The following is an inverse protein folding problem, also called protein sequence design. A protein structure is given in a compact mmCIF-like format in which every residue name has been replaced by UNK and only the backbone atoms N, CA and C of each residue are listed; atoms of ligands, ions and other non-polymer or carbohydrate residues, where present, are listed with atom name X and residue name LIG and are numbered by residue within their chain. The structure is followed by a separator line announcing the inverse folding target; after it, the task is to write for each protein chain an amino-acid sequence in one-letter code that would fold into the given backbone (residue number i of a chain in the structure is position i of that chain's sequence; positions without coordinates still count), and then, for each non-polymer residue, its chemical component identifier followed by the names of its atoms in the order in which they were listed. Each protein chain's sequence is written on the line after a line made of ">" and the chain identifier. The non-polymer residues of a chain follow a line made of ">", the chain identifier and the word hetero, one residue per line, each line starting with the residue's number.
data_IF_433574997599
#
_entry.id   IF_433574997599
#
_cell.length_a   1.000
_cell.length_b   1.000
_cell.length_c   1.000
_cell.angle_alpha   90.00
_cell.angle_beta   90.00
_cell.angle_gamma   90.00
#
_symmetry.space_group_name_H-M   'P 1'
#
loop_
_entity.id
_entity.type
_entity.pdbx_description
1 polymer ?
#
# COMPACT_ATOMS: atom_id res chain seq x y z
N UNK A 1 37.75 -8.02 -18.39
CA UNK A 1 36.61 -8.74 -18.84
C UNK A 1 36.89 -10.47 -18.63
N UNK A 2 36.11 -10.63 -17.38
CA UNK A 2 35.56 -11.78 -16.73
C UNK A 2 35.06 -13.02 -18.56
N UNK A 3 36.02 -13.73 -18.41
CA UNK A 3 35.46 -14.79 -19.36
C UNK A 3 34.35 -15.47 -18.73
N UNK A 4 33.83 -16.13 -19.51
CA UNK A 4 32.52 -17.25 -19.21
C UNK A 4 32.66 -18.73 -18.40
N UNK A 5 33.96 -19.02 -18.33
CA UNK A 5 34.84 -20.22 -17.93
C UNK A 5 35.06 -19.39 -16.23
N UNK A 6 35.29 -18.15 -15.94
CA UNK A 6 35.36 -17.96 -14.93
C UNK A 6 33.77 -17.69 -14.28
N UNK A 7 33.06 -17.17 -14.88
CA UNK A 7 31.38 -16.79 -14.64
C UNK A 7 31.31 -18.35 -14.53
N UNK A 8 31.50 -19.59 -14.33
CA UNK A 8 30.96 -20.81 -14.32
C UNK A 8 31.80 -20.86 -13.37
N UNK A 9 32.74 -20.69 -12.52
CA UNK A 9 33.33 -21.12 -11.14
C UNK A 9 32.78 -20.33 -10.03
N UNK A 10 32.37 -19.28 -10.65
CA UNK A 10 32.25 -18.18 -9.58
C UNK A 10 30.26 -18.70 -9.39
N UNK A 11 29.81 -18.91 -10.12
CA UNK A 11 28.44 -19.09 -9.78
C UNK A 11 28.09 -20.11 -8.87
N UNK A 12 26.69 -20.11 -8.28
CA UNK A 12 26.31 -21.26 -7.44
C UNK A 12 25.71 -22.43 -8.27
N UNK A 13 25.98 -23.76 -8.58
CA UNK A 13 25.82 -24.94 -9.42
C UNK A 13 24.03 -24.84 -9.47
N UNK A 14 23.12 -24.31 -8.60
CA UNK A 14 21.67 -24.36 -8.62
C UNK A 14 21.75 -23.34 -10.03
N UNK A 15 22.39 -22.24 -10.03
CA UNK A 15 21.67 -21.49 -11.30
C UNK A 15 22.33 -21.43 -12.78
N UNK A 16 23.27 -22.78 -12.77
CA UNK A 16 23.35 -23.28 -14.19
C UNK A 16 22.67 -23.08 -15.51
N UNK A 17 21.37 -23.99 -14.61
CA UNK A 17 20.05 -24.52 -15.63
C UNK A 17 19.08 -23.05 -15.54
N UNK A 18 18.99 -22.27 -15.11
CA UNK A 18 18.86 -20.91 -15.09
C UNK A 18 19.55 -19.90 -16.28
N UNK A 19 20.69 -20.29 -16.27
CA UNK A 19 21.48 -19.08 -16.95
C UNK A 19 21.51 -19.48 -18.24
N UNK A 20 21.64 -21.07 -18.41
CA UNK A 20 21.49 -21.53 -20.08
C UNK A 20 19.89 -20.89 -20.51
N UNK A 21 18.78 -21.17 -19.93
CA UNK A 21 17.43 -20.76 -20.83
C UNK A 21 18.16 -19.42 -20.25
N UNK A 22 18.28 -18.42 -20.00
CA UNK A 22 18.58 -17.44 -20.31
C UNK A 22 19.49 -16.77 -21.36
N UNK A 23 20.70 -17.77 -21.92
CA UNK A 23 21.44 -17.21 -22.44
C UNK A 23 20.97 -17.54 -24.09
N UNK A 24 19.54 -19.05 -24.13
CA UNK A 24 19.26 -19.44 -25.47
C UNK A 24 18.21 -17.97 -25.72
N UNK A 25 17.82 -17.45 -24.69
CA UNK A 25 16.75 -16.07 -25.47
C UNK A 25 17.72 -14.60 -25.47
N UNK A 26 18.85 -14.76 -25.50
CA UNK A 26 19.77 -13.78 -26.05
C UNK A 26 21.41 -13.78 -25.82
N UNK A 27 21.69 -14.35 -27.19
CA UNK A 27 22.97 -14.43 -27.86
C UNK A 27 24.42 -13.40 -27.73
N UNK A 28 23.41 -12.35 -27.18
CA UNK A 28 24.48 -11.20 -27.33
C UNK A 28 25.40 -11.72 -26.06
N UNK A 29 24.74 -12.12 -24.84
CA UNK A 29 25.95 -12.22 -23.94
C UNK A 29 27.12 -12.42 -23.69
N UNK A 30 27.64 -13.41 -25.04
CA UNK A 30 28.79 -13.40 -25.22
C UNK A 30 29.94 -12.00 -25.21
N UNK A 31 29.69 -11.36 -26.01
CA UNK A 31 30.09 -10.04 -26.30
C UNK A 31 30.68 -9.01 -25.32
N UNK A 32 29.24 -8.88 -24.40
CA UNK A 32 30.00 -7.97 -23.40
C UNK A 32 28.60 -8.59 -22.19
N UNK A 33 29.62 -8.88 -21.05
CA UNK A 33 29.06 -9.27 -20.07
C UNK A 33 28.19 -8.28 -19.24
N UNK A 34 28.81 -7.46 -19.30
CA UNK A 34 27.88 -6.02 -18.82
C UNK A 34 26.84 -5.74 -19.02
N UNK A 35 26.08 -6.16 -20.55
CA UNK A 35 24.65 -5.87 -21.09
C UNK A 35 23.65 -7.06 -20.39
N UNK A 36 24.11 -7.63 -19.70
CA UNK A 36 23.28 -8.24 -18.38
C UNK A 36 22.38 -7.48 -17.38
N UNK A 37 23.47 -6.35 -16.99
CA UNK A 37 23.37 -5.03 -15.90
C UNK A 37 21.94 -4.31 -16.47
N UNK A 38 21.70 -4.27 -17.90
CA UNK A 38 20.92 -3.58 -18.41
C UNK A 38 19.84 -3.91 -18.86
N UNK A 39 19.72 -5.21 -19.27
CA UNK A 39 18.58 -5.86 -20.38
C UNK A 39 17.70 -6.33 -19.33
N UNK A 40 16.86 -5.70 -19.11
CA UNK A 40 15.80 -5.90 -18.16
C UNK A 40 14.58 -7.32 -18.59
N UNK A 41 15.06 -7.44 -19.83
CA UNK A 41 13.91 -8.28 -20.51
C UNK A 41 14.86 -10.24 -20.22
N UNK A 42 15.90 -10.37 -19.81
CA UNK A 42 16.89 -11.63 -19.62
C UNK A 42 16.92 -11.32 -18.15
N UNK A 43 17.14 -10.27 -17.62
CA UNK A 43 17.33 -10.61 -16.49
C UNK A 43 16.10 -10.68 -15.10
N UNK A 44 15.15 -10.58 -15.62
CA UNK A 44 13.74 -10.95 -15.41
C UNK A 44 13.13 -12.76 -15.62
N UNK A 45 13.32 -12.93 -16.14
CA UNK A 45 13.17 -14.93 -16.42
C UNK A 45 14.15 -15.72 -15.43
N UNK A 46 15.39 -14.97 -15.76
CA UNK A 46 16.67 -15.57 -14.92
C UNK A 46 16.22 -15.61 -13.57
N UNK A 47 16.27 -14.33 -12.84
CA UNK A 47 16.20 -13.93 -11.38
C UNK A 47 14.44 -14.81 -11.15
N UNK A 48 13.51 -14.90 -11.71
CA UNK A 48 12.23 -15.94 -11.60
C UNK A 48 12.63 -16.97 -11.53
N UNK A 49 13.47 -18.14 -12.16
CA UNK A 49 14.18 -19.16 -11.87
C UNK A 49 15.15 -19.45 -11.02
N UNK A 50 16.01 -18.40 -10.62
CA UNK A 50 17.17 -18.43 -9.79
C UNK A 50 16.40 -18.43 -8.06
N UNK A 51 15.21 -17.78 -7.88
CA UNK A 51 14.76 -17.85 -6.79
C UNK A 51 13.67 -19.43 -6.59
N UNK A 52 13.25 -19.71 -7.98
CA UNK A 52 12.97 -20.98 -7.47
C UNK A 52 13.55 -22.52 -7.20
N UNK A 53 14.89 -22.25 -7.80
CA UNK A 53 15.89 -23.43 -7.76
C UNK A 53 16.98 -23.36 -6.81
N UNK A 54 17.45 -22.07 -6.28
CA UNK A 54 18.50 -21.74 -5.18
C UNK A 54 17.88 -21.64 -3.66
N UNK A 55 18.33 -21.82 -3.05
CA UNK A 55 18.70 -21.58 -1.74
C UNK A 55 19.20 -19.76 -1.41
N UNK A 56 18.64 -19.05 -0.50
CA UNK A 56 18.74 -17.81 0.04
C UNK A 56 20.51 -17.45 0.06
N UNK A 57 21.04 -18.58 0.67
CA UNK A 57 22.59 -18.10 0.81
C UNK A 57 23.15 -18.09 -0.46
N UNK A 58 22.57 -18.78 -1.60
CA UNK A 58 23.46 -19.35 -2.78
C UNK A 58 23.06 -18.40 -3.85
N UNK A 59 21.90 -17.39 -3.58
CA UNK A 59 20.84 -16.34 -3.93
C UNK A 59 21.95 -15.17 -3.99
N UNK A 60 22.42 -15.19 -2.25
CA UNK A 60 23.11 -13.73 -1.99
C UNK A 60 24.69 -13.44 -2.33
N UNK A 61 25.33 -15.34 -2.30
CA UNK A 61 26.01 -15.19 -3.61
C UNK A 61 26.61 -14.57 -4.84
N UNK A 62 25.53 -15.33 -5.79
CA UNK A 62 25.03 -14.58 -6.93
C UNK A 62 24.83 -13.42 -7.12
N UNK A 63 24.45 -12.41 -5.92
CA UNK A 63 23.82 -10.96 -5.36
C UNK A 63 25.27 -10.56 -5.09
N UNK A 64 26.29 -10.84 -4.89
CA UNK A 64 27.18 -10.16 -3.98
C UNK A 64 28.77 -10.44 -5.92
N UNK A 65 28.18 -11.38 -6.01
CA UNK A 65 29.24 -11.30 -7.33
C UNK A 65 28.66 -10.71 -8.78
N UNK A 66 27.50 -10.24 -8.66
CA UNK A 66 26.82 -9.48 -9.79
C UNK A 66 26.62 -7.70 -9.31
N UNK A 67 26.60 -7.85 -8.24
CA UNK A 67 26.74 -6.10 -7.40
C UNK A 67 28.16 -5.79 -8.23
N UNK A 68 29.39 -6.64 -7.44
CA UNK A 68 30.53 -6.15 -8.06
C UNK A 68 30.51 -5.73 -9.55
N UNK A 69 30.66 -6.66 -10.13
CA UNK A 69 30.37 -6.11 -11.72
C UNK A 69 29.75 -5.50 -12.48
N UNK A 70 28.95 -5.22 -11.74
CA UNK A 70 27.44 -4.19 -12.18
C UNK A 70 27.61 -2.96 -11.45
N UNK A 71 28.66 -3.01 -10.70
CA UNK A 71 28.53 -1.47 -10.06
C UNK A 71 28.96 0.23 -10.59
N UNK A 72 29.08 -0.13 -11.96
CA UNK A 72 29.59 0.74 -12.82
C UNK A 72 28.19 1.64 -13.66
N UNK A 73 27.05 0.14 -12.97
CA UNK A 73 25.76 0.57 -13.86
C UNK A 73 24.47 1.44 -13.15
N UNK A 74 24.57 2.57 -12.42
CA UNK A 74 23.98 2.81 -11.54
C UNK A 74 22.49 2.47 -11.76
N UNK A 75 21.55 1.71 -10.79
CA UNK A 75 20.25 1.20 -11.03
C UNK A 75 19.76 2.36 -10.60
N UNK A 76 18.77 3.71 -11.56
CA UNK A 76 18.32 3.86 -11.41
C UNK A 76 16.96 4.33 -9.91
N UNK A 77 17.48 4.62 -8.84
CA UNK A 77 16.86 5.25 -7.61
C UNK A 77 15.76 5.58 -7.83
N UNK A 78 14.35 5.12 -8.00
CA UNK A 78 13.15 5.58 -8.40
C UNK A 78 12.55 5.78 -7.22
N UNK A 79 12.53 5.33 -5.75
CA UNK A 79 12.19 5.05 -4.61
C UNK A 79 12.42 6.56 -3.53
N UNK A 80 12.73 7.23 -4.23
CA UNK A 80 12.44 8.68 -3.76
C UNK A 80 11.49 9.34 -3.29
N UNK A 81 10.46 8.92 -4.31
CA UNK A 81 9.03 9.43 -3.94
C UNK A 81 8.48 8.45 -3.16
N UNK A 82 8.52 7.26 -2.54
CA UNK A 82 8.39 6.60 -1.85
C UNK A 82 8.48 6.85 -0.66
N UNK A 83 9.66 7.56 0.03
CA UNK A 83 10.34 8.04 0.86
C UNK A 83 9.71 9.54 1.38
N UNK A 84 9.43 10.84 0.24
CA UNK A 84 8.97 11.73 0.58
C UNK A 84 7.32 11.56 1.06
N UNK A 85 6.82 10.76 0.33
CA UNK A 85 4.99 10.82 0.73
C UNK A 85 4.90 10.46 2.17
N UNK A 86 5.55 9.55 2.74
CA UNK A 86 4.87 9.25 4.29
C UNK A 86 5.47 10.69 4.94
N UNK A 87 7.18 10.76 4.74
CA UNK A 87 7.61 11.75 5.43
C UNK A 87 6.89 12.97 5.44
N UNK A 88 5.96 13.56 4.49
CA UNK A 88 5.22 14.90 4.51
C UNK A 88 4.26 14.79 4.38
N UNK A 89 3.39 13.80 4.36
CA UNK A 89 1.87 13.71 4.32
C UNK A 89 1.39 12.79 5.70
N UNK A 90 2.87 12.04 5.76
CA UNK A 90 2.46 11.55 7.57
C UNK A 90 2.24 12.81 9.00
N UNK A 91 3.06 13.13 8.99
CA UNK A 91 2.85 14.55 9.80
C UNK A 91 1.42 15.39 9.74
N UNK A 92 1.81 15.46 8.48
CA UNK A 92 0.26 16.08 8.04
C UNK A 92 -1.19 16.07 8.39
N UNK A 93 -1.05 14.74 7.91
CA UNK A 93 -2.30 14.15 8.59
C UNK A 93 -2.40 13.30 10.29
N UNK A 94 -1.64 13.11 10.70
CA UNK A 94 -0.85 13.01 12.24
C UNK A 94 -1.63 14.45 13.14
N UNK A 95 -1.40 15.51 12.80
CA UNK A 95 -2.03 17.12 12.99
C UNK A 95 -2.74 17.43 12.94
N UNK A 96 -3.49 17.03 12.00
CA UNK A 96 -5.10 16.95 11.21
C UNK A 96 -5.61 16.34 12.48
N UNK A 97 -5.51 15.11 12.55
CA UNK A 97 -6.29 14.06 13.62
C UNK A 97 -5.97 14.57 15.03
N UNK A 98 -5.13 15.07 15.48
CA UNK A 98 -4.96 15.89 17.02
C UNK A 98 -5.23 16.59 16.73
N UNK A 99 -5.49 18.19 15.82
CA UNK A 99 -6.48 18.92 16.17
C UNK A 99 -8.00 18.70 15.81
N UNK A 100 -8.44 17.53 15.55
CA UNK A 100 -9.63 17.52 15.62
C UNK A 100 -10.00 16.50 16.68
N UNK A 101 -9.19 15.93 17.53
CA UNK A 101 -9.11 15.57 18.72
C UNK A 101 -8.79 16.78 20.43
N UNK A 102 -8.24 17.73 19.78
CA UNK A 102 -8.41 18.75 20.87
C UNK A 102 -9.43 19.63 20.58
N UNK A 103 -9.80 19.89 19.34
CA UNK A 103 -10.92 20.86 19.01
C UNK A 103 -12.49 19.68 20.20
N UNK A 104 -12.35 18.45 19.71
CA UNK A 104 -13.32 17.72 20.19
C UNK A 104 -13.62 17.70 21.89
N UNK A 105 -12.18 18.24 22.57
CA UNK A 105 -11.70 17.67 24.00
C UNK A 105 -12.04 19.39 24.49
N UNK A 106 -11.79 20.22 23.87
CA UNK A 106 -11.99 21.82 24.17
C UNK A 106 -13.33 22.26 24.10
N UNK A 107 -13.56 22.28 22.77
CA UNK A 107 -14.36 23.20 21.92
C UNK A 107 -15.94 22.68 22.23
N UNK A 108 -15.69 21.18 21.70
CA UNK A 108 -17.47 20.46 22.13
C UNK A 108 -17.71 19.65 23.11
N UNK A 109 -16.48 19.57 24.14
CA UNK A 109 -16.59 18.80 25.35
C UNK A 109 -17.54 17.31 25.32
N UNK A 110 -17.41 16.75 24.24
CA UNK A 110 -18.31 15.45 23.86
C UNK A 110 -17.41 14.36 23.26
N UNK A 111 -16.93 13.35 23.98
CA UNK A 111 -15.84 12.24 22.83
C UNK A 111 -17.48 11.81 22.78
N UNK A 112 -17.25 11.21 21.22
CA UNK A 112 -18.02 10.07 21.17
C UNK A 112 -17.45 8.95 20.63
N UNK A 113 -17.41 7.56 20.29
CA UNK A 113 -16.96 6.13 19.81
C UNK A 113 -16.40 6.31 18.35
N UNK A 114 -16.68 7.62 17.99
CA UNK A 114 -15.72 8.15 16.50
C UNK A 114 -14.33 8.75 16.73
N UNK A 115 -14.52 9.18 17.82
CA UNK A 115 -13.22 9.92 18.70
C UNK A 115 -12.05 8.85 18.96
N UNK A 116 -12.35 7.74 19.38
CA UNK A 116 -12.02 6.53 20.14
C UNK A 116 -11.13 6.04 18.99
N UNK A 117 -12.12 5.99 17.61
CA UNK A 117 -12.04 4.86 16.53
C UNK A 117 -10.65 5.63 15.10
N UNK A 118 -10.72 6.81 15.34
CA UNK A 118 -9.95 8.05 14.56
C UNK A 118 -8.77 7.75 15.25
N UNK A 119 -8.57 8.09 16.74
CA UNK A 119 -7.60 8.07 17.63
C UNK A 119 -6.47 6.59 17.79
N UNK A 120 -7.32 5.39 17.56
CA UNK A 120 -7.15 4.06 16.97
C UNK A 120 -5.90 4.01 16.13
N UNK A 121 -7.16 4.40 14.78
CA UNK A 121 -6.47 4.61 13.51
C UNK A 121 -5.18 5.63 13.31
N UNK A 122 -5.31 6.70 13.83
CA UNK A 122 -3.79 7.30 13.90
C UNK A 122 -3.00 6.61 14.67
N UNK A 123 -2.76 6.10 15.43
CA UNK A 123 -1.80 4.90 16.19
C UNK A 123 -1.34 4.21 15.45
N UNK A 124 -1.74 3.70 14.74
CA UNK A 124 -1.47 2.67 14.13
C UNK A 124 -1.19 2.91 12.83
N UNK A 125 -1.70 4.29 12.34
CA UNK A 125 -1.15 5.00 11.32
C UNK A 125 0.80 5.32 11.63
N UNK A 126 0.77 5.58 12.67
CA UNK A 126 2.42 5.90 13.03
C UNK A 126 3.08 4.82 12.76
N UNK A 127 2.60 4.01 13.52
CA UNK A 127 3.93 2.50 12.86
C UNK A 127 3.75 2.26 11.43
N UNK A 128 2.58 2.26 10.95
CA UNK A 128 2.87 1.97 9.40
C UNK A 128 4.05 3.10 8.64
N UNK A 129 3.85 4.63 9.06
CA UNK A 129 4.56 5.11 8.93
C UNK A 129 6.39 5.07 9.04
N UNK A 130 6.52 4.35 9.83
CA UNK A 130 8.08 4.15 10.23
C UNK A 130 8.29 2.55 9.62
N UNK A 131 7.50 1.82 9.48
CA UNK A 131 7.64 0.62 8.79
C UNK A 131 7.91 0.95 7.40
N UNK A 132 7.41 1.74 6.61
CA UNK A 132 7.24 2.26 5.14
C UNK A 132 8.70 2.78 5.07
N UNK A 133 9.03 3.76 5.52
CA UNK A 133 10.79 4.53 5.95
C UNK A 133 11.30 3.69 5.96
N UNK A 134 11.29 2.47 6.98
CA UNK A 134 12.39 1.27 6.93
C UNK A 134 12.36 0.93 5.89
N UNK A 135 11.21 0.09 5.56
CA UNK A 135 11.45 -0.79 4.15
C UNK A 135 12.02 -0.27 2.79
N UNK A 136 11.85 1.35 2.77
CA UNK A 136 12.35 1.95 1.68
C UNK A 136 14.13 2.06 1.75
N UNK A 137 14.54 2.52 3.00
CA UNK A 137 16.01 1.93 3.69
C UNK A 137 16.71 0.85 3.04
N UNK A 138 15.43 -0.42 3.38
CA UNK A 138 16.02 -1.74 2.78
C UNK A 138 15.92 -1.90 1.55
N UNK A 139 15.54 -0.94 0.64
CA UNK A 139 15.58 -1.29 -0.80
C UNK A 139 14.59 -1.36 -1.42
N UNK A 140 13.31 -0.74 -1.06
CA UNK A 140 11.99 -1.33 -1.47
C UNK A 140 11.87 0.12 -2.65
N UNK A 141 12.00 -0.25 -3.87
CA UNK A 141 11.65 0.41 -4.52
C UNK A 141 13.32 0.45 -6.29
N UNK A 142 13.81 -0.70 -5.43
CA UNK A 142 14.72 -1.21 -6.11
C UNK A 142 14.24 -2.53 -7.26
N UNK A 143 14.45 -2.73 -8.38
CA UNK A 143 14.46 -3.96 -8.83
C UNK A 143 14.78 -5.16 -8.15
N UNK A 144 14.48 -6.62 -7.64
CA UNK A 144 14.37 -7.58 -7.11
C UNK A 144 16.03 -8.26 -6.87
N UNK A 145 16.14 -8.34 -8.21
CA UNK A 145 17.64 -8.62 -7.97
C UNK A 145 18.57 -7.97 -7.47
N UNK A 146 18.19 -6.57 -7.44
CA UNK A 146 19.11 -5.26 -6.98
C UNK A 146 19.44 -5.62 -5.49
N UNK A 147 18.37 -6.32 -4.84
CA UNK A 147 18.49 -6.32 -3.32
C UNK A 147 18.93 -7.46 -2.36
N UNK A 148 19.88 -7.16 -1.34
CA UNK A 148 20.28 -8.76 -0.84
C UNK A 148 19.21 -9.42 -0.57
N UNK A 149 19.56 -10.42 -0.95
CA UNK A 149 18.35 -11.90 -0.43
C UNK A 149 18.26 -11.92 0.86
N UNK A 150 19.32 -11.78 1.79
CA UNK A 150 19.06 -12.07 2.93
C UNK A 150 18.20 -10.83 3.68
N UNK A 151 17.78 -9.38 3.06
CA UNK A 151 17.44 -8.40 3.55
C UNK A 151 15.79 -8.97 3.19
N UNK A 152 15.49 -9.68 1.59
CA UNK A 152 14.19 -9.87 1.30
C UNK A 152 13.67 -10.41 2.21
N UNK A 153 14.01 -11.23 3.20
CA UNK A 153 13.18 -12.02 4.02
C UNK A 153 12.16 -10.92 5.29
N UNK A 154 13.58 -9.49 5.85
CA UNK A 154 13.05 -8.71 6.45
C UNK A 154 11.86 -8.15 5.96
N UNK A 155 12.42 -7.19 4.47
CA UNK A 155 11.51 -6.83 3.71
C UNK A 155 10.05 -7.56 2.97
N UNK A 156 10.01 -8.42 3.02
CA UNK A 156 8.65 -9.73 3.26
C UNK A 156 7.86 -9.32 4.09
N UNK A 157 8.82 -9.34 5.51
CA UNK A 157 7.68 -9.23 7.00
C UNK A 157 7.20 -8.02 7.21
N UNK A 158 8.19 -7.13 7.04
CA UNK A 158 7.72 -5.81 7.37
C UNK A 158 7.05 -5.32 6.10
N UNK A 159 6.63 -5.64 5.14
CA UNK A 159 5.32 -5.47 3.75
C UNK A 159 4.16 -5.65 4.32
N UNK A 160 4.48 -7.09 5.10
CA UNK A 160 3.31 -8.48 5.67
C UNK A 160 2.54 -7.73 6.80
N UNK A 161 3.33 -7.15 7.34
CA UNK A 161 2.86 -6.20 8.66
C UNK A 161 2.35 -5.03 7.98
N UNK A 162 2.61 -4.23 7.66
CA UNK A 162 2.50 -3.15 6.65
C UNK A 162 0.86 -3.07 6.05
N UNK A 163 0.64 -4.61 5.51
CA UNK A 163 -0.65 -4.36 4.83
C UNK A 163 -1.76 -4.68 5.87
N UNK A 164 -1.34 -5.53 6.96
CA UNK A 164 -2.48 -5.78 8.25
C UNK A 164 -2.48 -4.21 8.89
N UNK A 165 -1.80 -3.77 9.36
CA UNK A 165 -1.94 -2.11 9.39
C UNK A 165 -2.70 -1.30 8.68
N UNK A 166 -2.36 -1.49 7.51
CA UNK A 166 -3.10 -0.75 6.66
C UNK A 166 -4.52 -1.21 6.27
N UNK A 167 -5.10 -2.31 6.27
CA UNK A 167 -6.17 -2.83 6.42
C UNK A 167 -7.15 -2.50 7.30
N UNK A 168 -6.50 -2.53 8.29
CA UNK A 168 -6.98 -2.43 9.53
C UNK A 168 -7.61 -0.70 9.99
N UNK A 169 -6.00 0.02 9.00
CA UNK A 169 -6.27 1.45 9.37
C UNK A 169 -7.77 1.93 8.64
N UNK A 170 -8.15 1.75 7.94
CA UNK A 170 -8.78 2.02 6.78
C UNK A 170 -10.34 1.32 7.11
N UNK A 171 -10.54 0.37 7.60
CA UNK A 171 -11.69 -0.11 8.32
C UNK A 171 -12.02 0.79 9.70
N UNK A 172 -11.23 0.85 10.30
CA UNK A 172 -11.11 2.27 11.77
C UNK A 172 -11.77 3.36 10.79
N UNK A 173 -11.32 3.89 9.55
CA UNK A 173 -11.73 5.46 9.24
C UNK A 173 -12.93 4.91 8.95
N UNK A 174 -13.62 3.52 8.03
CA UNK A 174 -14.92 3.86 7.76
C UNK A 174 -15.67 3.67 8.68
N UNK A 175 -15.53 2.76 10.06
CA UNK A 175 -16.35 3.00 10.91
C UNK A 175 -16.22 4.52 11.75
N UNK A 176 -15.13 4.78 11.96
CA UNK A 176 -15.33 6.17 12.85
C UNK A 176 -16.28 7.52 11.63
N UNK A 177 -16.32 7.34 10.58
CA UNK A 177 -17.45 8.50 9.54
C UNK A 177 -18.68 7.93 9.89
N UNK A 178 -19.04 6.12 9.63
CA UNK A 178 -20.80 5.99 10.37
C UNK A 178 -20.99 6.09 11.49
N UNK A 179 -19.89 6.08 12.41
CA UNK A 179 -20.11 6.23 14.24
C UNK A 179 -20.65 7.98 13.97
N UNK A 180 -19.85 8.68 13.36
CA UNK A 180 -20.30 10.09 13.20
C UNK A 180 -21.80 10.31 12.36
N UNK A 181 -21.88 9.82 11.58
CA UNK A 181 -23.13 10.00 11.04
C UNK A 181 -24.68 8.67 11.98
N UNK A 182 -24.42 8.44 12.77
CA UNK A 182 -25.26 7.65 14.41
C UNK A 182 -25.54 8.68 14.72
N UNK A 183 -24.66 9.98 15.23
CA UNK A 183 -24.30 10.56 16.00
C UNK A 183 -24.98 12.20 15.39
N UNK A 184 -24.76 12.69 14.43
CA UNK A 184 -25.06 13.56 13.47
C UNK A 184 -26.91 13.63 13.03
N UNK A 185 -27.17 12.09 12.62
CA UNK A 185 -28.44 12.72 12.36
C UNK A 185 -29.37 11.25 12.83
N UNK A 186 -30.62 11.90 13.86
CA UNK A 186 -31.13 10.95 14.93
C UNK A 186 -32.48 10.28 13.97
N UNK A 187 -32.53 10.12 12.70
CA UNK A 187 -33.88 9.36 12.42
C UNK A 187 -33.61 8.14 12.47
N UNK A 188 -34.89 7.24 12.65
CA UNK A 188 -34.50 5.88 13.04
C UNK A 188 -34.11 4.92 11.49
N UNK A 189 -35.14 5.36 10.43
CA UNK A 189 -34.84 4.97 9.13
C UNK A 189 -33.21 4.74 8.59
N UNK A 190 -33.02 6.14 8.63
CA UNK A 190 -31.28 6.24 8.58
C UNK A 190 -30.65 5.95 9.31
N UNK A 191 -30.68 5.75 10.70
CA UNK A 191 -29.89 4.56 11.59
C UNK A 191 -29.75 3.20 11.53
N UNK A 192 -30.80 2.94 10.65
CA UNK A 192 -31.03 1.06 10.70
C UNK A 192 -29.95 0.99 9.50
N UNK A 193 -30.04 2.18 8.09
CA UNK A 193 -29.52 1.55 6.91
C UNK A 193 -27.77 2.01 7.30
N UNK A 194 -27.66 2.86 8.50
CA UNK A 194 -26.00 3.47 9.21
C UNK A 194 -25.44 1.65 9.47
N UNK A 195 -26.51 1.48 10.30
CA UNK A 195 -25.72 -0.04 11.16
C UNK A 195 -25.78 -0.77 10.33
N UNK A 196 -26.80 -1.02 9.19
CA UNK A 196 -26.62 -2.31 8.32
C UNK A 196 -25.14 -2.09 7.11
N UNK A 197 -24.40 -0.49 7.07
CA UNK A 197 -23.62 -0.43 6.61
C UNK A 197 -22.04 -1.23 7.75
N UNK A 198 -22.11 -0.60 8.45
CA UNK A 198 -21.35 -1.05 10.07
C UNK A 198 -20.81 -2.30 9.99
N UNK A 199 -22.15 -3.18 9.98
CA UNK A 199 -21.91 -4.74 9.51
C UNK A 199 -20.99 -4.46 8.41
N UNK A 200 -21.12 -4.70 7.51
CA UNK A 200 -21.26 -4.71 6.07
C UNK A 200 -19.69 -4.19 6.43
N UNK A 201 -19.28 -3.33 6.50
CA UNK A 201 -17.41 -2.97 6.43
C UNK A 201 -16.74 -3.33 7.90
N UNK A 202 -17.31 -3.41 8.68
CA UNK A 202 -16.48 -4.52 10.00
C UNK A 202 -16.42 -5.67 9.37
N UNK A 203 -17.52 -6.67 9.11
CA UNK A 203 -17.12 -7.89 8.54
C UNK A 203 -16.32 -8.31 7.73
N UNK A 204 -16.64 -7.52 6.05
CA UNK A 204 -15.58 -6.89 5.08
C UNK A 204 -14.09 -7.24 5.56
N UNK A 205 -13.92 -5.93 6.56
CA UNK A 205 -12.74 -6.02 7.33
C UNK A 205 -12.23 -6.66 7.81
N UNK A 206 -12.37 -7.59 8.56
CA UNK A 206 -12.38 -8.65 9.37
C UNK A 206 -11.77 -9.89 8.74
N UNK A 207 -13.12 -10.21 7.57
CA UNK A 207 -12.76 -10.99 6.60
C UNK A 207 -11.48 -11.27 5.83
N UNK A 208 -10.99 -9.85 5.05
CA UNK A 208 -9.77 -8.93 4.49
C UNK A 208 -8.63 -9.53 5.39
N UNK A 209 -8.40 -9.01 6.81
CA UNK A 209 -7.74 -8.88 7.43
C UNK A 209 -7.35 -10.15 8.01
N UNK A 210 -8.35 -11.19 8.29
CA UNK A 210 -7.95 -12.63 8.22
C UNK A 210 -7.55 -13.49 7.01
N UNK A 211 -7.80 -13.25 6.34
CA UNK A 211 -7.21 -13.93 4.57
C UNK A 211 -6.04 -13.34 4.89
N UNK A 212 -5.57 -11.78 4.73
CA UNK A 212 -4.35 -11.08 5.05
C UNK A 212 -3.25 -12.37 5.57
N UNK A 213 -3.53 -12.39 7.20
CA UNK A 213 -3.42 -12.80 8.13
C UNK A 213 -2.94 -14.66 7.67
N UNK A 214 -3.53 -15.15 6.98
CA UNK A 214 -3.68 -16.46 6.57
C UNK A 214 -3.71 -17.02 5.34
N UNK A 215 -2.55 -15.71 4.14
CA UNK A 215 -2.02 -15.46 2.83
C UNK A 215 -1.57 -17.02 2.50
N UNK A 216 -0.99 -17.70 3.56
CA UNK A 216 -0.25 -18.98 3.16
C UNK A 216 -0.25 -19.54 4.78
N UNK A 217 -0.16 -21.16 4.03
CA UNK A 217 0.04 -22.04 5.25
C UNK A 217 0.93 -22.93 4.73
N UNK A 218 2.05 -23.11 5.46
CA UNK A 218 2.14 -22.25 6.82
C UNK A 218 2.45 -20.67 7.03
N UNK A 219 2.27 -19.88 7.61
CA UNK A 219 2.50 -18.52 7.36
C UNK A 219 3.98 -18.15 7.47
N UNK A 220 5.34 -18.99 7.53
CA UNK A 220 6.43 -18.85 6.94
C UNK A 220 6.40 -19.06 6.17
N UNK A 221 6.26 -19.42 5.14
CA UNK A 221 5.87 -19.84 3.41
C UNK A 221 6.03 -18.15 2.97
N UNK A 222 5.26 -17.04 3.79
CA UNK A 222 5.21 -15.64 2.76
C UNK A 222 6.56 -15.37 3.04
N UNK A 223 7.29 -15.67 3.73
CA UNK A 223 8.77 -15.00 3.88
C UNK A 223 9.77 -15.58 3.24
N UNK A 224 9.13 -17.09 3.07
CA UNK A 224 10.90 -18.37 2.85
C UNK A 224 10.11 -19.28 1.66
N UNK A 225 10.24 -18.98 0.53
CA UNK A 225 9.52 -19.62 -0.34
C UNK A 225 10.42 -21.09 -0.68
N UNK A 226 11.24 -21.17 0.14
CA UNK A 226 11.66 -22.78 0.31
C UNK A 226 11.30 -23.43 1.38
N UNK A 227 9.92 -23.10 2.09
CA UNK A 227 9.26 -24.37 2.61
C UNK A 227 7.61 -24.12 1.61
N UNK A 228 7.29 -25.71 1.44
CA UNK A 228 6.51 -26.17 0.47
C UNK A 228 5.10 -25.21 1.08
N UNK A 229 3.85 -24.52 0.65
CA UNK A 229 3.52 -23.92 1.25
C UNK A 229 2.08 -23.62 0.39
N UNK A 230 0.77 -23.93 0.45
CA UNK A 230 -0.22 -23.15 0.44
C UNK A 230 -0.83 -21.41 0.29
N UNK A 231 -0.29 -20.63 -0.96
CA UNK A 231 -0.96 -19.42 -0.82
C UNK A 231 -2.07 -19.18 -1.30
N UNK A 232 -2.39 -17.97 -1.20
CA UNK A 232 -3.48 -17.50 -1.60
C UNK A 232 -3.54 -16.64 -2.72
N UNK A 233 -4.07 -16.26 -4.04
CA UNK A 233 -3.57 -15.87 -4.86
C UNK A 233 -3.70 -14.29 -4.34
N UNK A 234 -3.17 -13.66 -4.03
CA UNK A 234 -2.63 -12.55 -3.97
C UNK A 234 -2.97 -11.10 -4.93
N UNK A 235 -3.30 -11.25 -6.09
CA UNK A 235 -3.65 -10.72 -6.97
C UNK A 235 -5.16 -10.62 -6.80
N UNK A 236 -5.97 -12.06 -6.46
CA UNK A 236 -7.34 -11.87 -6.34
C UNK A 236 -7.67 -10.93 -5.46
N UNK A 237 -7.06 -11.79 -4.01
CA UNK A 237 -7.45 -10.70 -2.70
C UNK A 237 -7.25 -9.27 -3.07
N UNK A 238 -6.48 -8.80 -3.55
CA UNK A 238 -6.23 -7.44 -3.87
C UNK A 238 -7.21 -6.89 -4.56
N UNK A 239 -7.50 -7.20 -5.89
CA UNK A 239 -9.02 -7.26 -6.74
C UNK A 239 -9.95 -7.59 -5.75
N UNK A 240 -10.63 -8.04 -4.94
CA UNK A 240 -11.53 -8.02 -4.38
C UNK A 240 -11.64 -7.19 -3.11
N UNK A 241 -10.51 -6.95 -2.87
CA UNK A 241 -10.77 -6.00 -1.30
C UNK A 241 -10.87 -4.43 -1.98
N UNK A 242 -9.54 -4.56 -3.54
CA UNK A 242 -10.24 -2.69 -4.25
C UNK A 242 -11.28 -3.07 -4.92
N UNK A 243 -12.50 -3.67 -5.03
CA UNK A 243 -13.36 -3.66 -5.41
C UNK A 243 -14.53 -3.27 -4.10
N UNK A 244 -14.25 -4.14 -3.43
CA UNK A 244 -15.43 -4.01 -1.84
C UNK A 244 -15.28 -2.67 -1.54
N UNK A 245 -14.09 -2.07 -1.47
CA UNK A 245 -13.60 -0.97 -1.21
C UNK A 245 -14.39 0.18 -2.03
N UNK A 246 -14.14 0.34 -3.14
CA UNK A 246 -15.00 1.04 -3.90
C UNK A 246 -16.69 1.12 -3.30
N UNK A 247 -17.14 0.22 -3.74
CA UNK A 247 -18.57 0.02 -2.88
C UNK A 247 -18.85 0.46 -2.16
N UNK A 248 -17.94 0.42 -0.74
CA UNK A 248 -17.87 0.65 0.77
C UNK A 248 -17.61 2.69 0.75
N UNK A 249 -17.01 2.93 -0.41
CA UNK A 249 -16.75 4.29 -0.75
C UNK A 249 -18.24 4.93 -1.28
N UNK A 250 -18.50 4.35 -2.12
CA UNK A 250 -19.95 4.59 -2.69
C UNK A 250 -21.20 4.60 -1.75
N UNK A 251 -21.42 2.98 -1.12
CA UNK A 251 -22.55 3.61 0.42
C UNK A 251 -22.35 4.70 0.62
N UNK A 252 -21.01 4.77 1.95
CA UNK A 252 -20.68 5.69 2.86
C UNK A 252 -20.75 7.68 1.96
N UNK A 253 -20.42 7.51 0.93
CA UNK A 253 -21.14 8.81 -0.35
C UNK A 253 -22.70 9.10 -0.17
N UNK A 254 -23.24 8.06 -0.67
CA UNK A 254 -24.72 7.76 -0.97
C UNK A 254 -25.65 8.29 0.29
N UNK A 255 -25.44 7.88 1.46
CA UNK A 255 -25.81 7.38 2.51
C UNK A 255 -26.68 8.95 3.34
N UNK A 256 -25.57 10.14 3.22
CA UNK A 256 -26.38 11.24 3.85
C UNK A 256 -27.08 11.90 2.94
N UNK A 257 -27.31 11.66 1.28
CA UNK A 257 -27.46 12.13 0.04
C UNK A 257 -29.10 12.96 0.52
N UNK A 258 -29.59 11.57 0.64
CA UNK A 258 -31.44 11.62 0.96
C UNK A 258 -31.57 12.68 1.49
N UNK A 259 -30.93 12.33 3.28
CA UNK A 259 -31.36 13.29 4.19
C UNK A 259 -31.25 14.95 3.98
N UNK A 260 -29.82 15.34 3.03
CA UNK A 260 -30.02 16.56 3.33
C UNK A 260 -30.93 17.20 2.05
N UNK A 261 -31.21 16.19 0.82
CA UNK A 261 -32.10 17.14 -0.41
C UNK A 261 -33.77 17.27 1.12
N UNK A 262 -34.36 16.30 1.66
CA UNK A 262 -35.14 16.71 2.57
C UNK A 262 -35.03 17.45 4.14
N UNK A 263 -34.13 18.18 4.29
CA UNK A 263 -33.84 18.90 5.70
C UNK A 263 -34.13 20.45 5.01
N UNK A 264 -34.43 21.45 5.58
CA UNK A 264 -34.78 22.85 5.41
C UNK A 264 -33.64 22.61 7.19
N UNK A 265 -32.93 22.72 7.28
CA UNK A 265 -31.74 22.67 8.14
C UNK A 265 -30.72 24.45 7.50
N UNK A 266 -30.73 24.95 8.72
CA UNK A 266 -29.83 25.96 9.43
C UNK A 266 -28.56 25.49 8.57
N UNK A 267 -28.12 26.60 7.93
CA UNK A 267 -27.04 26.49 6.83
C UNK A 267 -25.65 26.18 7.33
N UNK A 268 -25.48 26.50 8.38
CA UNK A 268 -23.75 25.75 9.43
C UNK A 268 -23.94 24.31 9.17
N UNK A 269 -25.19 23.14 9.14
CA UNK A 269 -25.34 21.91 9.01
C UNK A 269 -25.23 21.57 7.85
N UNK A 270 -25.96 22.43 7.09
CA UNK A 270 -25.56 22.18 5.53
C UNK A 270 -24.35 21.92 4.19
N UNK A 271 -23.55 23.40 5.19
CA UNK A 271 -21.79 23.44 4.86
C UNK A 271 -21.12 22.50 5.18
N UNK A 272 -21.58 21.79 6.23
CA UNK A 272 -20.54 20.43 6.53
C UNK A 272 -20.88 19.29 5.92
N UNK A 273 -22.12 19.29 5.57
CA UNK A 273 -22.60 18.01 4.89
C UNK A 273 -22.51 18.09 3.12
N UNK A 274 -22.03 19.44 2.72
CA UNK A 274 -21.64 19.80 1.32
C UNK A 274 -20.36 19.11 1.51
N UNK A 275 -19.46 19.63 2.29
CA UNK A 275 -17.93 19.31 2.83
C UNK A 275 -17.58 17.71 2.98
N UNK A 276 -18.39 17.00 3.37
CA UNK A 276 -18.06 15.88 3.59
C UNK A 276 -18.52 15.07 2.11
N UNK A 277 -19.44 15.29 1.48
CA UNK A 277 -19.61 15.05 -0.07
C UNK A 277 -19.01 15.21 -1.00
N UNK A 278 -18.44 16.33 -1.07
CA UNK A 278 -17.41 16.65 -1.87
C UNK A 278 -15.76 15.89 -1.37
N UNK A 279 -15.40 15.88 -0.12
CA UNK A 279 -14.31 15.11 0.62
C UNK A 279 -14.84 13.43 -0.10
N UNK A 280 -15.90 12.98 0.09
CA UNK A 280 -16.43 11.46 -0.30
C UNK A 280 -16.19 11.27 -1.89
N UNK A 281 -16.36 12.10 -2.62
CA UNK A 281 -16.69 12.00 -4.47
C UNK A 281 -15.34 11.93 -5.11
N UNK A 282 -14.25 12.68 -4.30
CA UNK A 282 -13.08 12.63 -4.33
C UNK A 282 -12.19 11.30 -4.35
N UNK A 283 -12.86 11.07 -2.89
CA UNK A 283 -12.15 9.53 -2.49
C UNK A 283 -12.65 8.36 -3.51
N UNK A 284 -14.06 8.29 -3.69
CA UNK A 284 -14.37 7.36 -5.09
C UNK A 284 -13.53 7.30 -6.27
N UNK A 285 -13.53 8.77 -6.64
CA UNK A 285 -12.79 9.07 -7.81
C UNK A 285 -11.20 8.54 -7.66
N UNK A 286 -10.84 8.35 -6.41
CA UNK A 286 -9.35 7.91 -6.48
C UNK A 286 -9.12 6.30 -6.43
N UNK A 287 -10.35 5.73 -5.38
CA UNK A 287 -10.62 4.22 -5.41
C UNK A 287 -10.25 3.59 -6.93
N UNK A 288 -11.29 4.02 -8.02
CA UNK A 288 -11.04 3.73 -9.15
C UNK A 288 -9.75 3.58 -10.15
N UNK A 289 -9.08 4.96 -9.78
CA UNK A 289 -8.09 5.42 -10.31
C UNK A 289 -7.06 3.84 -9.78
N UNK A 290 -7.00 3.93 -8.22
CA UNK A 290 -6.02 2.61 -8.29
C UNK A 290 -6.17 1.55 -8.57
N UNK A 291 -7.71 1.04 -8.40
CA UNK A 291 -7.90 -0.42 -9.32
C UNK A 291 -7.14 -0.26 -10.77
N UNK A 292 -7.50 0.31 -11.62
CA UNK A 292 -6.47 0.56 -12.64
C UNK A 292 -4.70 0.41 -12.82
N UNK A 293 -4.41 0.89 -11.64
CA UNK A 293 -2.90 0.83 -11.32
C UNK A 293 -2.41 -0.93 -10.75
N UNK A 294 -3.74 -1.74 -10.14
CA UNK A 294 -3.67 -2.50 -9.44
C UNK A 294 -3.95 -3.73 -10.38
N UNK A 295 -4.36 -3.60 -11.54
CA UNK A 295 -4.72 -4.51 -12.80
C UNK A 295 -3.04 -4.23 -13.74
N UNK A 296 -2.62 -3.06 -13.22
CA UNK A 296 -1.33 -2.73 -14.32
C UNK A 296 -0.34 -3.50 -13.04
N UNK A 297 -0.46 -3.66 -11.89
CA UNK A 297 0.76 -4.41 -11.10
C UNK A 297 0.52 -6.17 -11.81
N UNK A 298 -0.85 -6.83 -11.11
CA UNK A 298 -0.86 -8.16 -11.48
C UNK A 298 -0.56 -8.62 -13.12
N UNK A 299 -0.18 -7.54 -14.04
CA UNK A 299 -0.24 -8.10 -14.79
C UNK A 299 1.85 -7.90 -15.39
N UNK A 300 2.21 -7.66 -14.46
CA UNK A 300 3.62 -7.35 -14.26
C UNK A 300 4.64 -8.23 -13.43
N UNK A 301 5.73 -8.99 -14.18
CA UNK A 301 6.44 -10.19 -13.57
C UNK A 301 7.54 -9.68 -12.31
N UNK A 302 7.75 -8.31 -12.38
CA UNK A 302 8.63 -7.32 -11.74
C UNK A 302 7.97 -6.35 -10.62
N UNK A 303 7.49 -6.84 -9.54
CA UNK A 303 6.43 -6.80 -8.89
C UNK A 303 7.27 -4.97 -7.61
N UNK A 304 8.37 -5.46 -7.48
CA UNK A 304 9.11 -4.78 -6.90
C UNK A 304 9.42 -3.06 -7.74
N UNK A 305 9.07 -3.08 -8.60
CA UNK A 305 9.71 -2.16 -9.62
C UNK A 305 8.10 -1.53 -9.92
N UNK A 306 6.88 -1.80 -9.92
CA UNK A 306 5.99 -1.46 -10.50
C UNK A 306 5.34 -0.90 -9.26
N UNK A 307 5.50 -0.89 -8.16
CA UNK A 307 4.83 0.10 -7.10
C UNK A 307 5.03 1.55 -7.46
N UNK A 308 5.77 1.64 -8.71
CA UNK A 308 6.23 3.61 -8.95
C UNK A 308 4.88 4.10 -9.28
N UNK A 309 3.99 3.71 -9.94
CA UNK A 309 3.01 4.47 -10.39
C UNK A 309 1.60 4.18 -9.25
N UNK A 310 1.59 3.07 -9.28
CA UNK A 310 0.25 2.83 -7.93
C UNK A 310 0.43 3.91 -6.97
N UNK A 311 1.86 3.66 -6.30
CA UNK A 311 1.91 4.56 -5.20
C UNK A 311 2.13 5.98 -5.37
N UNK A 312 2.41 6.61 -6.53
CA UNK A 312 2.50 7.89 -7.14
C UNK A 312 0.75 8.67 -7.45
N UNK A 313 -0.01 7.55 -6.92
CA UNK A 313 -1.50 8.30 -7.38
C UNK A 313 -2.12 8.26 -5.85
N UNK A 314 -1.61 7.67 -5.27
CA UNK A 314 -2.34 7.32 -3.64
C UNK A 314 -1.69 8.61 -2.71
N UNK A 315 -0.41 9.40 -3.11
CA UNK A 315 0.16 10.42 -2.79
C UNK A 315 -0.58 11.57 -3.41
N UNK A 316 -1.22 11.56 -4.73
CA UNK A 316 -1.71 12.43 -5.54
C UNK A 316 -3.59 12.72 -4.39
N UNK A 317 -3.81 11.79 -4.41
CA UNK A 317 -5.13 12.19 -3.39
C UNK A 317 -4.94 12.63 -1.54
N UNK A 318 -3.73 12.06 -1.18
CA UNK A 318 -3.27 12.63 -0.31
C UNK A 318 -2.77 14.08 -0.20
N UNK A 319 -1.97 14.67 -1.28
CA UNK A 319 -1.70 16.19 -1.39
C UNK A 319 -3.03 16.99 -1.48
N UNK A 320 -4.30 16.54 -1.94
CA UNK A 320 -5.17 17.43 -2.28
C UNK A 320 -6.21 17.75 -1.21
N UNK A 321 -5.97 16.37 -0.41
CA UNK A 321 -6.55 16.16 1.08
C UNK A 321 -6.10 17.20 1.95
N UNK A 322 -4.32 17.32 2.11
CA UNK A 322 -3.80 18.34 2.96
C UNK A 322 -4.24 19.25 2.27
N UNK A 323 -4.34 20.08 0.96
CA UNK A 323 -4.89 21.01 0.61
C UNK A 323 -6.27 21.92 1.17
N UNK A 324 -6.87 20.92 1.18
CA UNK A 324 -8.28 20.94 1.62
C UNK A 324 -8.62 20.52 2.91
N UNK A 325 -7.81 19.81 3.99
CA UNK A 325 -7.88 20.12 5.81
C UNK A 325 -6.95 21.64 5.92
N UNK A 326 -6.30 22.01 4.95
CA UNK A 326 -5.73 23.19 5.33
C UNK A 326 -6.68 24.26 4.70
N UNK A 327 -7.22 24.40 4.34
CA UNK A 327 -8.89 25.33 3.63
C UNK A 327 -9.69 25.38 4.93
N UNK A 328 -9.40 23.66 5.52
CA UNK A 328 -10.80 23.78 6.93
C UNK A 328 -10.35 24.67 8.14
N UNK A 329 -9.07 24.46 8.33
CA UNK A 329 -8.15 25.07 9.49
C UNK A 329 -8.21 26.84 9.60
N UNK A 330 -7.97 27.51 7.84
CA UNK A 330 -8.14 28.76 7.68
C UNK A 330 -9.82 29.52 7.67
N UNK A 331 -10.78 28.80 7.79
CA UNK A 331 -12.30 28.96 7.80
C UNK A 331 -12.56 28.96 9.40
N UNK A 332 -11.82 28.54 10.19
CA UNK A 332 -12.43 28.28 11.58
C UNK A 332 -12.04 29.49 11.70
N UNK A 333 -10.75 30.10 12.18
CA UNK A 333 -10.28 31.11 12.59
C UNK A 333 -10.75 32.86 11.63
N UNK A 334 -12.02 32.90 10.55
CA UNK A 334 -12.40 33.56 10.10
C UNK A 334 -13.70 34.08 10.79
N UNK A 335 -14.34 33.19 11.38
CA UNK A 335 -15.76 33.08 11.96
C UNK A 335 -15.98 33.60 13.59
N UNK A 336 -14.63 34.17 14.15
CA UNK A 336 -15.53 34.95 15.01
C UNK A 336 -14.94 36.39 15.01
#
# INVERSE_FOLDING_TARGET
>A
MANLTQLEVLLPPCSLPCLSKALEASPDFFSNPSILCSNTTVLTPFWACLQRSCNFEQQHQYYNLTHSLCSSFPVPFTGLPAIVEPAVLGPVTLLAIATRLYSRRTISKAFGVDDYLIAAAGFIYTGTIVLYIFNTIMGFGKHSWDIDPLNIRILLKVFYIGELSYLTCLTLIRLSILFFYLRVFMKRRFRVKVWTTIIFVGASGLAFIIAALLQCVPISGVFDRSIPSTCLDLNAIAFSNAGIGITQDIIILVLPFPEVIYLTMINRKKVILIIMFLLGSFACLTSIIRLKYLKAFATTTDETVMGRPAWRFVVLRRRICSNNLCLHARDSETAL
#
